data_IF_500712138472
#
_entry.id   IF_500712138472
#
_cell.length_a   1.000
_cell.length_b   1.000
_cell.length_c   1.000
_cell.angle_alpha   90.00
_cell.angle_beta   90.00
_cell.angle_gamma   90.00
#
_symmetry.space_group_name_H-M   'P 1'
#
loop_
_entity.id
_entity.type
_entity.pdbx_description
1 polymer ?
#
# COMPACT_ATOMS: atom_id res chain seq x y z
N UNK A 1 8.88 19.45 51.94
CA UNK A 1 9.59 19.70 50.76
C UNK A 1 9.86 18.33 50.28
N UNK A 2 8.74 17.70 49.71
CA UNK A 2 8.55 16.67 48.69
C UNK A 2 8.08 16.08 48.03
N UNK A 3 7.35 17.40 47.64
CA UNK A 3 5.94 17.47 46.95
C UNK A 3 6.30 17.98 45.24
N UNK A 4 7.79 18.25 44.75
CA UNK A 4 8.04 19.11 44.10
C UNK A 4 8.34 17.93 42.71
N UNK A 5 9.65 16.83 43.52
CA UNK A 5 9.99 15.47 42.55
C UNK A 5 8.96 14.37 42.50
N UNK A 6 7.94 14.40 43.49
CA UNK A 6 6.79 13.34 43.54
C UNK A 6 5.77 13.98 42.24
N UNK A 7 6.13 15.51 41.72
CA UNK A 7 4.62 15.42 40.98
C UNK A 7 6.11 14.80 39.39
N UNK A 8 7.02 15.72 39.27
CA UNK A 8 7.58 15.14 38.24
C UNK A 8 7.88 13.80 37.97
N UNK A 9 8.09 13.03 39.08
CA UNK A 9 8.26 11.47 38.66
C UNK A 9 6.40 11.18 38.26
N UNK A 10 5.44 12.06 38.65
CA UNK A 10 4.06 10.87 38.30
C UNK A 10 3.73 12.16 36.73
N UNK A 11 4.64 12.83 36.43
CA UNK A 11 4.24 13.82 34.96
C UNK A 11 5.65 12.73 34.13
N UNK A 12 6.53 12.33 34.48
CA UNK A 12 7.35 11.18 33.64
C UNK A 12 6.60 10.04 33.44
N UNK A 13 6.04 9.10 34.88
CA UNK A 13 4.88 8.12 34.42
C UNK A 13 3.99 7.95 33.28
N UNK A 14 3.54 9.21 33.56
CA UNK A 14 2.18 9.86 32.59
C UNK A 14 2.60 9.59 30.91
N UNK A 15 4.05 10.55 30.72
CA UNK A 15 4.45 10.67 29.58
C UNK A 15 4.95 9.43 28.86
N UNK A 16 5.04 8.60 29.60
CA UNK A 16 5.95 7.03 29.01
C UNK A 16 4.63 6.32 28.90
N UNK A 17 3.45 6.06 29.52
CA UNK A 17 2.53 5.70 29.61
C UNK A 17 1.63 6.32 28.06
N UNK A 18 1.48 7.35 27.97
CA UNK A 18 1.43 7.65 27.04
C UNK A 18 1.74 7.28 25.59
N UNK A 19 3.01 7.88 25.35
CA UNK A 19 3.85 6.98 24.78
C UNK A 19 3.68 5.51 24.27
N UNK A 20 3.66 4.49 24.81
CA UNK A 20 3.71 2.92 25.07
C UNK A 20 2.28 3.07 24.50
N UNK A 21 0.94 3.56 24.50
CA UNK A 21 -0.40 2.74 23.81
C UNK A 21 0.00 3.51 22.74
N UNK A 22 0.39 4.84 22.15
CA UNK A 22 0.47 5.11 20.72
C UNK A 22 1.27 4.30 19.81
N UNK A 23 2.16 4.06 20.32
CA UNK A 23 3.03 3.10 19.38
C UNK A 23 2.30 1.54 19.15
N UNK A 24 1.83 1.12 20.08
CA UNK A 24 0.99 0.19 20.00
C UNK A 24 -0.05 0.20 18.83
N UNK A 25 -0.77 1.40 18.82
CA UNK A 25 -1.99 1.59 17.59
C UNK A 25 -1.54 1.51 16.46
N UNK A 26 -0.57 2.38 16.12
CA UNK A 26 0.20 2.21 14.80
C UNK A 26 0.71 1.19 14.39
N UNK A 27 1.31 -0.04 14.79
CA UNK A 27 1.08 -1.15 14.91
C UNK A 27 -0.04 -2.42 14.88
N UNK A 28 -0.98 -1.74 14.97
CA UNK A 28 -1.97 -3.11 14.72
C UNK A 28 -2.52 -2.78 13.35
N UNK A 29 -2.95 -1.34 13.07
CA UNK A 29 -3.11 -0.75 12.06
C UNK A 29 -2.33 -1.41 10.97
N UNK A 30 -1.42 -1.37 11.00
CA UNK A 30 -0.79 -2.26 9.79
C UNK A 30 -0.70 -3.59 9.75
N UNK A 31 -0.69 -4.04 11.09
CA UNK A 31 -0.90 -5.56 11.40
C UNK A 31 -2.36 -6.14 10.63
N UNK A 32 -3.15 -5.35 11.00
CA UNK A 32 -4.74 -5.23 10.74
C UNK A 32 -5.01 -5.63 8.86
N UNK A 33 -4.10 -4.58 8.55
CA UNK A 33 -4.08 -4.34 7.10
C UNK A 33 -4.39 -5.58 6.42
N UNK A 34 -2.55 -6.28 6.66
CA UNK A 34 -2.86 -8.08 6.55
C UNK A 34 -3.67 -9.30 7.11
N UNK A 35 -4.49 -8.86 7.50
CA UNK A 35 -5.46 -9.93 8.23
C UNK A 35 -6.48 -10.54 7.00
N UNK A 36 -5.94 -10.97 6.09
CA UNK A 36 -6.82 -11.35 4.41
C UNK A 36 -7.38 -12.52 5.45
N UNK A 37 -8.25 -12.77 5.05
CA UNK A 37 -9.05 -14.13 5.36
C UNK A 37 -9.25 -15.42 4.12
N UNK A 38 -9.03 -14.60 2.58
CA UNK A 38 -9.03 -15.54 1.53
C UNK A 38 -8.44 -14.76 0.91
N UNK A 39 -7.13 -15.87 -0.04
CA UNK A 39 -6.45 -15.01 -1.20
C UNK A 39 -7.28 -15.77 -2.72
N UNK A 40 -7.52 -15.05 -3.52
CA UNK A 40 -8.44 -15.56 -4.97
C UNK A 40 -7.38 -14.82 -6.61
N UNK A 41 -7.40 -15.31 -7.45
CA UNK A 41 -6.58 -15.37 -8.78
C UNK A 41 -7.46 -13.78 -8.86
N UNK A 42 -6.86 -12.56 -8.71
CA UNK A 42 -7.81 -11.26 -9.28
C UNK A 42 -7.26 -11.35 -11.08
N UNK A 43 -8.71 -10.75 -11.63
CA UNK A 43 -8.85 -10.15 -12.75
C UNK A 43 -8.87 -8.49 -12.82
N UNK A 44 -8.58 -8.23 -14.19
CA UNK A 44 -8.16 -6.45 -14.12
C UNK A 44 -9.81 -5.92 -14.11
N UNK A 45 -9.60 -5.39 -13.14
CA UNK A 45 -11.12 -4.58 -13.11
C UNK A 45 -11.47 -2.89 -13.62
N UNK A 46 -10.36 -2.28 -14.34
CA UNK A 46 -10.34 -1.43 -15.02
C UNK A 46 -9.59 -1.88 -16.38
N UNK A 47 -10.31 -1.34 -17.22
CA UNK A 47 -9.61 -1.57 -19.00
C UNK A 47 -9.75 0.03 -19.78
N UNK A 48 -8.60 0.70 -20.17
CA UNK A 48 -8.70 2.07 -20.71
C UNK A 48 -8.00 1.77 -22.23
N UNK A 49 -9.21 1.99 -22.88
CA UNK A 49 -8.40 1.66 -24.65
C UNK A 49 -7.80 2.76 -25.31
N UNK A 50 -7.02 3.09 -26.01
CA UNK A 50 -6.53 3.25 -26.56
C UNK A 50 -6.34 3.00 -28.05
N UNK A 51 -5.69 4.29 -29.03
CA UNK A 51 -5.75 4.14 -30.23
C UNK A 51 -4.82 2.41 -30.76
N UNK A 52 -4.16 1.75 -30.12
CA UNK A 52 -3.11 1.25 -30.80
C UNK A 52 -3.14 -0.17 -29.49
N UNK A 53 -3.82 0.24 -28.73
CA UNK A 53 -3.82 -0.40 -27.27
C UNK A 53 -4.78 -0.79 -26.44
N UNK A 54 -4.75 -1.42 -25.33
CA UNK A 54 -5.38 -1.59 -23.95
C UNK A 54 -4.56 -1.19 -22.68
N UNK A 55 -5.11 -0.45 -21.55
CA UNK A 55 -3.94 -0.41 -20.38
C UNK A 55 -5.00 -1.51 -19.82
N UNK A 56 -4.92 -2.29 -18.73
CA UNK A 56 -5.48 -3.23 -17.63
C UNK A 56 -5.17 -2.67 -15.96
N UNK A 57 -6.05 -1.99 -15.02
CA UNK A 57 -5.38 -2.07 -14.19
C UNK A 57 -6.09 -2.74 -12.62
N UNK A 58 -5.53 -4.14 -12.15
CA UNK A 58 -6.26 -4.21 -10.78
C UNK A 58 -6.70 -3.74 -9.74
N UNK A 59 -7.47 -3.80 -8.81
CA UNK A 59 -8.13 -2.79 -8.25
C UNK A 59 -6.81 -2.66 -6.91
N UNK A 60 -6.21 -1.34 -6.75
CA UNK A 60 -4.85 -1.25 -5.84
C UNK A 60 -5.73 -1.16 -4.81
N UNK A 61 -6.93 -0.67 -4.32
CA UNK A 61 -7.35 -1.25 -3.13
C UNK A 61 -8.26 -2.52 -2.55
N UNK A 62 -7.79 -3.31 -3.27
CA UNK A 62 -7.72 -4.71 -2.81
C UNK A 62 -7.18 -5.24 -1.84
N UNK A 63 -7.34 -5.64 -0.86
CA UNK A 63 -6.73 -6.25 0.48
C UNK A 63 -5.89 -6.75 0.13
N UNK A 64 -5.30 -7.64 -0.27
CA UNK A 64 -4.48 -8.72 -0.95
C UNK A 64 -3.60 -7.32 -1.48
N UNK A 65 -4.07 -6.89 -2.77
CA UNK A 65 -2.43 -5.74 -3.42
C UNK A 65 -2.62 -4.96 -2.42
N UNK A 66 -3.05 -4.23 -1.49
CA UNK A 66 -3.19 -3.38 -0.75
C UNK A 66 -1.66 -3.87 0.60
N UNK A 67 -2.20 -4.80 1.14
CA UNK A 67 -1.50 -5.85 2.17
C UNK A 67 0.01 -5.89 1.48
N UNK A 68 -0.28 -6.59 -0.12
CA UNK A 68 1.50 -6.33 -0.79
C UNK A 68 1.93 -5.18 -0.84
N UNK A 69 1.35 -3.85 -0.83
CA UNK A 69 2.11 -2.61 -1.04
C UNK A 69 2.17 -2.56 -2.31
N UNK A 70 1.49 -3.26 -3.13
CA UNK A 70 2.13 -2.98 -4.79
C UNK A 70 0.97 -2.87 -5.75
N UNK A 71 0.71 -2.07 -7.13
CA UNK A 71 -0.51 -1.85 -7.83
C UNK A 71 0.05 -2.74 -9.53
N UNK A 72 -0.64 -3.47 -9.56
CA UNK A 72 -0.46 -4.13 -11.15
C UNK A 72 -1.44 -3.27 -12.36
N UNK A 73 -0.78 -3.34 -12.85
CA UNK A 73 -0.77 -2.97 -14.23
C UNK A 73 -0.39 -3.80 -15.60
N UNK A 74 -1.36 -4.10 -16.69
CA UNK A 74 -0.98 -4.63 -17.74
C UNK A 74 -1.38 -4.06 -19.41
N UNK A 75 -0.22 -4.04 -19.96
CA UNK A 75 -0.23 -3.34 -21.37
C UNK A 75 -0.53 -4.47 -22.38
N UNK A 76 -1.68 -4.03 -23.16
CA UNK A 76 -1.95 -4.93 -24.77
C UNK A 76 -1.24 -3.91 -25.76
N UNK A 77 -0.23 -3.82 -26.47
CA UNK A 77 0.54 -3.12 -27.50
C UNK A 77 0.02 -3.92 -29.12
N UNK A 78 -0.71 -2.87 -29.92
CA UNK A 78 -1.25 -3.77 -31.04
C UNK A 78 0.10 -3.33 -32.10
N UNK A 79 0.39 -4.21 -33.17
CA UNK A 79 1.46 -4.30 -34.37
C UNK A 79 1.32 -2.44 -34.65
N UNK A 80 2.86 -1.76 -34.66
CA UNK A 80 2.92 -0.61 -35.17
C UNK A 80 2.30 0.59 -33.91
N UNK A 81 2.15 0.07 -32.48
CA UNK A 81 1.22 0.73 -31.28
C UNK A 81 2.90 0.91 -30.66
N UNK A 82 2.41 2.12 -30.09
CA UNK A 82 3.50 2.99 -29.14
C UNK A 82 2.95 3.30 -27.55
N UNK A 83 3.50 2.68 -26.68
CA UNK A 83 2.95 3.28 -25.20
C UNK A 83 3.77 4.23 -25.29
N UNK A 84 3.10 5.25 -24.63
CA UNK A 84 3.77 6.75 -24.83
C UNK A 84 4.49 6.35 -23.51
N UNK A 85 5.93 7.27 -22.98
CA UNK A 85 6.86 7.61 -22.24
C UNK A 85 6.12 8.21 -20.94
N UNK A 86 5.90 7.56 -19.16
CA UNK A 86 5.51 8.12 -18.44
C UNK A 86 6.75 7.83 -17.59
N UNK A 87 6.38 8.46 -16.30
CA UNK A 87 6.88 8.43 -15.22
C UNK A 87 5.84 7.83 -14.23
N UNK A 88 6.74 7.12 -12.78
CA UNK A 88 5.65 6.81 -11.88
C UNK A 88 6.50 6.82 -10.66
N UNK A 89 5.86 7.08 -9.38
CA UNK A 89 6.07 7.75 -8.26
C UNK A 89 6.44 6.17 -7.15
N UNK A 90 6.82 5.62 -7.78
CA UNK A 90 7.16 3.65 -6.97
C UNK A 90 7.99 2.97 -8.14
N UNK A 91 8.85 2.21 -7.80
CA UNK A 91 9.59 1.62 -8.38
C UNK A 91 9.05 0.41 -9.37
N UNK A 92 9.20 0.48 -10.46
CA UNK A 92 8.27 -1.15 -11.51
C UNK A 92 9.44 -1.96 -11.86
N UNK A 93 8.90 -3.16 -11.68
CA UNK A 93 9.40 -4.29 -12.49
C UNK A 93 8.17 -5.01 -13.71
N UNK A 94 8.59 -5.31 -14.88
CA UNK A 94 7.88 -5.17 -16.33
C UNK A 94 8.64 -6.69 -16.70
N UNK A 95 7.50 -7.52 -16.97
CA UNK A 95 7.77 -8.50 -17.67
C UNK A 95 7.07 -8.37 -19.07
N UNK A 96 7.53 -9.29 -20.19
CA UNK A 96 6.90 -9.22 -20.97
C UNK A 96 6.72 -10.77 -21.24
N UNK A 97 4.70 -11.03 -21.57
CA UNK A 97 4.14 -11.86 -21.61
C UNK A 97 4.63 -12.93 -22.81
N UNK A 98 4.44 -11.83 -23.91
CA UNK A 98 4.01 -12.47 -25.39
C UNK A 98 4.64 -10.90 -25.93
N UNK A 99 5.20 -11.34 -27.68
CA UNK A 99 6.06 -10.41 -28.11
C UNK A 99 5.73 -10.80 -29.49
#
# INVERSE_FOLDING_TARGET
MAKLPLLFSLSVCFLILFHAQATQQSQRETQSQCRIQNIDALEPTRRIQSEAGVTEHWDENNEQLECAGVAVTRHTIQPRGLLLPHFNNAPKLSYILQG
#
